data_IF_485735709701
#
_entry.id   IF_485735709701
#
_cell.length_a   1.000
_cell.length_b   1.000
_cell.length_c   1.000
_cell.angle_alpha   90.00
_cell.angle_beta   90.00
_cell.angle_gamma   90.00
#
_symmetry.space_group_name_H-M   'P 1'
#
loop_
_entity.id
_entity.type
_entity.pdbx_description
1 polymer ?
#
# COMPACT_ATOMS: atom_id res chain seq x y z
N UNK A 1 6.99 12.81 5.60
CA UNK A 1 7.51 11.16 5.47
C UNK A 1 7.30 10.88 4.02
N UNK A 2 8.65 10.46 3.63
CA UNK A 2 9.11 10.77 2.24
C UNK A 2 8.28 9.42 1.40
N UNK A 3 8.02 9.51 0.29
CA UNK A 3 7.32 8.10 -0.73
C UNK A 3 8.28 6.81 -0.22
N UNK A 4 9.74 7.15 -0.29
CA UNK A 4 10.22 5.72 -0.14
C UNK A 4 10.29 5.54 1.21
N UNK A 5 10.33 5.96 2.27
CA UNK A 5 9.93 6.41 3.91
C UNK A 5 8.71 4.51 4.05
N UNK A 6 7.65 5.44 2.80
CA UNK A 6 6.50 5.06 2.83
C UNK A 6 6.44 3.94 2.21
N UNK A 7 7.25 3.71 1.31
CA UNK A 7 7.41 1.89 0.34
C UNK A 7 8.37 0.99 1.56
N UNK A 8 9.29 1.67 2.18
CA UNK A 8 9.97 0.99 3.36
C UNK A 8 8.93 0.45 3.84
N UNK A 9 8.42 1.34 4.61
CA UNK A 9 7.50 0.76 6.24
C UNK A 9 6.58 0.29 5.24
N UNK A 10 5.54 0.21 4.26
CA UNK A 10 4.98 -1.00 3.25
C UNK A 10 5.61 -1.82 3.44
N UNK A 11 6.72 -2.30 2.82
CA UNK A 11 7.02 -3.65 2.70
C UNK A 11 7.07 -4.44 4.05
N UNK A 12 7.85 -3.65 4.99
CA UNK A 12 7.83 -4.27 6.59
C UNK A 12 6.61 -4.57 7.17
N UNK A 13 5.12 -3.85 6.91
CA UNK A 13 4.45 -4.39 7.51
C UNK A 13 3.53 -5.61 7.07
N UNK A 14 3.68 -5.11 5.38
CA UNK A 14 3.27 -6.16 4.21
C UNK A 14 4.52 -7.57 4.95
N UNK A 15 5.18 -7.99 5.16
CA UNK A 15 6.00 -9.12 5.76
C UNK A 15 5.21 -9.05 6.61
N UNK A 16 5.34 -8.51 7.58
CA UNK A 16 4.31 -9.36 9.43
C UNK A 16 3.09 -9.47 8.91
N UNK A 17 1.96 -8.71 8.31
CA UNK A 17 0.96 -9.22 7.98
C UNK A 17 0.56 -10.68 6.98
N UNK A 18 2.10 -10.74 5.97
CA UNK A 18 1.98 -11.82 5.13
C UNK A 18 2.46 -13.20 6.61
N UNK A 19 2.95 -13.03 7.51
CA UNK A 19 3.15 -14.07 8.53
C UNK A 19 2.55 -14.21 9.44
N UNK A 20 1.55 -13.42 9.78
CA UNK A 20 0.75 -13.91 10.83
C UNK A 20 -1.25 -13.98 9.92
N UNK A 21 -1.20 -13.58 8.41
CA UNK A 21 -2.19 -13.53 7.81
C UNK A 21 -1.95 -14.30 7.08
N UNK A 22 -1.57 -15.68 6.23
CA UNK A 22 -0.97 -16.34 5.67
C UNK A 22 -2.29 -16.51 4.44
N UNK A 23 -2.16 -15.53 2.90
CA UNK A 23 -3.06 -15.97 2.64
C UNK A 23 -2.32 -17.18 1.25
N UNK A 24 -3.80 -18.18 1.52
CA UNK A 24 -3.22 -19.31 0.10
C UNK A 24 -3.31 -18.70 -1.43
N UNK A 25 -2.98 -17.16 -1.23
CA UNK A 25 -3.25 -16.69 -2.66
C UNK A 25 -1.55 -17.29 -3.21
N UNK A 26 -0.62 -17.76 -4.31
CA UNK A 26 0.05 -18.38 -4.53
C UNK A 26 1.01 -17.45 -4.89
N UNK A 27 2.31 -17.70 -4.14
CA UNK A 27 3.56 -16.99 -3.07
C UNK A 27 3.44 -15.86 -4.62
N UNK A 28 4.22 -16.49 -5.82
CA UNK A 28 4.25 -15.50 -6.83
C UNK A 28 3.35 -14.58 -7.13
N UNK A 29 2.32 -14.60 -7.11
CA UNK A 29 1.07 -13.97 -7.55
C UNK A 29 0.89 -12.55 -6.42
N UNK A 30 1.11 -13.31 -5.07
CA UNK A 30 1.35 -12.19 -4.04
C UNK A 30 2.54 -11.14 -4.43
N UNK A 31 3.70 -11.92 -4.58
CA UNK A 31 4.62 -10.88 -4.42
C UNK A 31 4.71 -10.05 -5.55
N UNK A 32 4.16 -10.42 -6.89
CA UNK A 32 4.41 -9.73 -8.26
C UNK A 32 3.08 -7.90 -7.73
N UNK A 33 2.17 -8.66 -6.86
CA UNK A 33 1.35 -7.59 -7.09
C UNK A 33 1.48 -6.55 -5.91
N UNK A 34 2.48 -7.18 -4.76
CA UNK A 34 3.16 -6.14 -3.76
C UNK A 34 4.44 -5.46 -4.32
N UNK A 35 5.23 -6.05 -5.14
CA UNK A 35 6.17 -5.69 -6.04
C UNK A 35 5.14 -3.97 -6.78
N UNK A 36 4.23 -3.66 -7.45
CA UNK A 36 3.50 -3.22 -8.59
C UNK A 36 3.15 -2.28 -7.31
N UNK A 37 2.49 -2.61 -6.04
CA UNK A 37 2.17 -1.79 -5.11
C UNK A 37 3.39 -0.65 -4.59
N UNK A 38 4.33 -1.39 -4.58
CA UNK A 38 5.79 -0.29 -3.78
C UNK A 38 6.42 0.51 -4.78
N UNK A 39 5.76 0.24 -5.96
CA UNK A 39 5.89 1.11 -7.49
C UNK A 39 5.43 2.38 -7.33
N UNK A 40 3.95 2.18 -6.64
CA UNK A 40 2.98 3.09 -7.11
C UNK A 40 3.05 4.05 -6.00
N UNK A 41 3.63 3.40 -4.42
CA UNK A 41 3.99 3.87 -3.56
C UNK A 41 5.19 5.10 -3.58
N UNK A 42 5.86 4.43 -4.43
CA UNK A 42 7.40 5.59 -4.31
C UNK A 42 6.87 7.02 -5.20
N UNK A 43 6.11 6.32 -6.71
CA UNK A 43 6.31 6.94 -7.56
C UNK A 43 4.42 8.43 -7.01
N UNK A 44 3.98 7.67 -5.71
CA UNK A 44 2.68 8.95 -5.48
C UNK A 44 1.89 8.85 -5.94
N UNK A 45 1.40 7.71 -7.02
CA UNK A 45 0.61 7.39 -7.87
C UNK A 45 -0.59 6.21 -7.36
N UNK A 46 -1.14 6.70 -6.18
CA UNK A 46 -1.89 5.57 -5.44
C UNK A 46 -3.44 5.91 -5.74
N UNK A 47 -4.17 5.43 -6.37
CA UNK A 47 -5.51 5.47 -6.38
C UNK A 47 -6.24 5.22 -5.06
N UNK A 48 -7.65 5.64 -5.06
CA UNK A 48 -8.24 5.65 -3.96
C UNK A 48 -8.60 3.68 -3.80
N UNK A 49 -8.69 3.34 -4.41
CA UNK A 49 -8.33 1.25 -4.69
C UNK A 49 -7.13 1.39 -4.41
N UNK A 50 -5.88 1.56 -4.32
CA UNK A 50 -4.59 1.26 -4.06
C UNK A 50 -4.85 1.59 -2.29
N UNK A 51 -5.16 3.02 -2.36
CA UNK A 51 -5.44 3.08 -0.48
C UNK A 51 -5.78 1.81 -0.14
N UNK A 52 -7.49 1.76 -0.50
CA UNK A 52 -8.08 0.94 0.33
C UNK A 52 -7.45 -0.87 0.48
N UNK A 53 -6.84 -1.31 -0.44
CA UNK A 53 -6.27 -2.50 -0.53
C UNK A 53 -5.00 -2.66 0.49
N UNK A 54 -4.49 -1.15 0.63
CA UNK A 54 -3.06 -1.50 1.81
C UNK A 54 -3.57 -0.99 3.20
N UNK A 55 -4.89 -0.24 3.33
CA UNK A 55 -5.09 -0.08 4.42
C UNK A 55 -5.16 -0.82 5.46
N UNK A 56 -5.73 -1.83 4.95
CA UNK A 56 -5.47 -2.94 6.45
C UNK A 56 -4.18 -3.50 6.77
N UNK A 57 -3.22 -3.04 6.25
CA UNK A 57 -1.49 -3.44 6.31
C UNK A 57 -1.17 -2.38 7.17
N UNK A 58 -1.62 -1.30 6.90
CA UNK A 58 -1.32 0.38 7.72
C UNK A 58 -1.51 0.17 8.97
N UNK A 59 -2.77 -0.49 8.96
CA UNK A 59 -4.33 -0.04 10.24
C UNK A 59 -3.48 -1.33 11.05
N UNK A 60 -2.88 -2.72 10.57
CA UNK A 60 -2.53 -3.07 11.44
C UNK A 60 -0.87 -2.89 12.21
N UNK A 61 -0.44 -2.01 11.54
CA UNK A 61 0.61 -0.90 11.98
C UNK A 61 -0.14 0.05 13.23
N UNK A 62 -0.73 0.72 13.57
CA UNK A 62 -1.84 1.68 13.80
C UNK A 62 -1.20 2.96 13.23
N UNK A 63 -0.84 2.42 11.76
CA UNK A 63 -0.57 3.79 11.02
C UNK A 63 -1.69 4.04 10.47
N UNK A 64 -2.51 5.81 10.27
CA UNK A 64 -3.53 5.72 9.55
C UNK A 64 -2.57 6.62 7.90
N UNK A 65 -2.81 5.95 7.08
CA UNK A 65 -1.90 5.74 5.47
C UNK A 65 -2.50 7.00 5.45
N UNK A 66 -3.75 7.92 5.11
CA UNK A 66 -4.54 8.64 4.68
C UNK A 66 -4.15 10.16 5.00
N UNK A 67 -3.29 9.68 5.74
CA UNK A 67 -2.43 10.71 6.80
C UNK A 67 -1.21 11.38 5.99
N UNK A 68 -0.90 10.32 4.74
CA UNK A 68 0.56 10.21 4.35
C UNK A 68 0.13 10.36 3.04
N UNK A 69 -0.95 10.05 2.60
CA UNK A 69 -1.31 9.97 1.08
C UNK A 69 -2.36 10.24 0.81
N UNK A 70 -2.38 12.09 -0.05
CA UNK A 70 -3.81 12.45 -0.58
C UNK A 70 -4.14 12.08 -1.78
N UNK A 71 -5.06 11.04 -1.89
CA UNK A 71 -5.79 10.72 -3.50
C UNK A 71 -5.82 11.75 -4.07
N UNK A 72 -5.07 11.73 -5.45
CA UNK A 72 -5.33 12.90 -6.52
C UNK A 72 -6.37 12.84 -6.78
N UNK A 73 -7.35 14.23 -6.28
CA UNK A 73 -8.34 14.33 -6.44
C UNK A 73 -8.61 14.61 -7.89
N UNK A 74 -9.11 13.65 -8.80
CA UNK A 74 -9.97 13.77 -10.27
C UNK A 74 -10.34 14.74 -10.30
N UNK A 75 -10.41 16.46 -10.36
CA UNK A 75 -11.06 17.23 -11.09
C UNK A 75 -11.65 17.15 -11.97
N UNK A 76 -13.57 16.94 -12.07
CA UNK A 76 -14.12 16.26 -13.19
C UNK A 76 -14.61 17.85 -13.82
N UNK A 77 -14.02 18.66 -14.82
CA UNK A 77 -14.80 19.53 -14.81
C UNK A 77 -15.92 19.10 -16.09
N UNK A 78 -16.67 19.71 -15.71
CA UNK A 78 -17.91 19.45 -16.50
C UNK A 78 -17.90 19.08 -17.48
#
# INVERSE_FOLDING_TARGET
MSNDELAKLYETLAMKYEEEFAVECGFAQATKERMAMLDKIRRGSLSKKDIRIIEPIFSYGNIDISAYIQPKKRFIFF
#
